data_IF_297882883762
#
_entry.id   IF_297882883762
#
_cell.length_a   1.000
_cell.length_b   1.000
_cell.length_c   1.000
_cell.angle_alpha   90.00
_cell.angle_beta   90.00
_cell.angle_gamma   90.00
#
_symmetry.space_group_name_H-M   'P 1'
#
loop_
_entity.id
_entity.type
_entity.pdbx_description
1 polymer ?
#
# COMPACT_ATOMS: atom_id res chain seq x y z
N UNK A 1 -25.81 -29.28 -20.72
CA UNK A 1 -26.01 -29.97 -19.50
C UNK A 1 -24.12 -29.64 -19.41
N UNK A 2 -23.53 -29.92 -18.12
CA UNK A 2 -22.22 -30.08 -17.59
C UNK A 2 -20.93 -28.80 -17.77
N UNK A 3 -20.94 -27.58 -18.31
CA UNK A 3 -20.46 -26.71 -18.43
C UNK A 3 -20.03 -25.55 -17.12
N UNK A 4 -21.02 -25.84 -16.67
CA UNK A 4 -21.36 -24.98 -15.26
C UNK A 4 -20.46 -25.33 -14.33
N UNK A 5 -20.16 -26.61 -13.99
CA UNK A 5 -19.56 -27.31 -12.39
C UNK A 5 -18.33 -27.20 -12.08
N UNK A 6 -17.44 -26.68 -13.72
CA UNK A 6 -16.11 -27.12 -13.07
C UNK A 6 -15.37 -25.33 -13.48
N UNK A 7 -16.48 -24.34 -12.59
CA UNK A 7 -15.67 -23.02 -11.95
C UNK A 7 -15.26 -23.35 -10.79
N UNK A 8 -13.52 -23.42 -10.56
CA UNK A 8 -12.89 -23.65 -9.54
C UNK A 8 -12.58 -22.71 -9.22
N UNK A 9 -12.53 -21.34 -10.00
CA UNK A 9 -11.62 -20.10 -9.31
C UNK A 9 -12.42 -19.28 -9.58
N UNK A 10 -13.39 -18.50 -8.46
CA UNK A 10 -14.17 -17.03 -8.68
C UNK A 10 -13.18 -15.67 -8.16
N UNK A 11 -13.49 -14.82 -8.91
CA UNK A 11 -12.00 -13.53 -9.23
C UNK A 11 -13.54 -12.60 -8.42
N UNK A 12 -13.70 -12.12 -7.20
CA UNK A 12 -14.03 -10.57 -6.91
C UNK A 12 -13.58 -9.53 -7.38
N UNK A 13 -13.64 -8.59 -8.30
CA UNK A 13 -13.20 -7.10 -8.67
C UNK A 13 -13.56 -6.05 -8.17
N UNK A 14 -14.86 -5.87 -6.97
CA UNK A 14 -15.64 -5.00 -6.42
C UNK A 14 -14.96 -4.59 -5.42
N UNK A 15 -14.28 -2.98 -5.48
CA UNK A 15 -13.58 -2.42 -4.43
C UNK A 15 -13.61 -0.83 -5.22
N UNK A 16 -13.58 -0.31 -3.71
CA UNK A 16 -13.12 1.32 -4.00
C UNK A 16 -11.60 1.27 -3.93
N UNK A 17 -11.03 2.20 -4.67
CA UNK A 17 -9.62 2.68 -4.58
C UNK A 17 -8.91 4.13 -4.98
N UNK A 18 -7.67 4.70 -4.64
CA UNK A 18 -7.59 5.56 -4.66
C UNK A 18 -7.15 6.08 -6.18
N UNK A 19 -7.40 7.14 -6.69
CA UNK A 19 -8.13 8.39 -5.41
C UNK A 19 -9.62 8.46 -5.37
N UNK A 20 -10.38 7.38 -5.55
CA UNK A 20 -11.96 7.44 -5.97
C UNK A 20 -12.27 7.76 -4.26
N UNK A 21 -11.35 6.73 -3.31
CA UNK A 21 -11.77 6.36 -2.06
C UNK A 21 -11.42 8.23 -1.23
N UNK A 22 -10.69 9.06 -1.46
CA UNK A 22 -11.05 10.06 -0.86
C UNK A 22 -11.82 11.01 -0.90
N UNK A 23 -12.37 10.67 -2.66
CA UNK A 23 -13.61 11.40 -2.43
C UNK A 23 -15.10 11.11 -1.81
N UNK A 24 -14.85 9.36 -1.47
CA UNK A 24 -15.99 9.08 -0.90
C UNK A 24 -15.53 8.02 0.27
N UNK A 25 -15.20 8.72 0.99
CA UNK A 25 -14.23 7.56 2.02
C UNK A 25 -15.56 7.09 3.10
N UNK A 26 -16.49 7.29 3.57
CA UNK A 26 -17.60 6.14 3.79
C UNK A 26 -17.77 5.69 2.82
N UNK A 27 -18.15 5.59 1.76
CA UNK A 27 -18.54 4.66 0.39
C UNK A 27 -17.54 4.03 0.67
N UNK A 28 -16.04 4.05 0.52
CA UNK A 28 -14.79 3.31 0.56
C UNK A 28 -15.18 2.40 1.53
N UNK A 29 -15.00 2.76 2.89
CA UNK A 29 -15.20 2.00 4.14
C UNK A 29 -16.00 0.66 4.27
N UNK A 30 -17.08 1.38 3.73
CA UNK A 30 -18.55 0.58 3.65
C UNK A 30 -17.97 -0.44 2.55
N UNK A 31 -18.46 -0.10 1.36
CA UNK A 31 -18.22 -1.39 0.39
C UNK A 31 -16.73 -2.41 0.85
N UNK A 32 -15.27 -2.07 0.85
CA UNK A 32 -14.58 -2.81 0.67
C UNK A 32 -14.43 -3.72 2.04
N UNK A 33 -15.01 -3.34 3.10
CA UNK A 33 -15.16 -4.00 4.27
C UNK A 33 -16.27 -4.71 4.03
N UNK A 34 -17.61 -4.64 3.70
CA UNK A 34 -18.84 -5.57 3.64
C UNK A 34 -18.49 -6.52 2.55
N UNK A 35 -18.21 -6.21 1.67
CA UNK A 35 -17.24 -6.81 0.30
C UNK A 35 -16.57 -8.69 1.20
N UNK A 36 -15.40 -7.79 1.52
CA UNK A 36 -14.80 -8.73 2.22
C UNK A 36 -15.63 -9.88 3.60
N UNK A 37 -16.54 -9.43 4.29
CA UNK A 37 -17.29 -9.93 5.21
C UNK A 37 -18.32 -10.89 4.17
N UNK A 38 -19.03 -10.75 3.38
CA UNK A 38 -19.52 -11.45 2.87
C UNK A 38 -18.59 -12.55 2.13
N UNK A 39 -17.54 -12.07 1.26
CA UNK A 39 -16.81 -13.63 0.77
C UNK A 39 -16.46 -14.20 1.39
N UNK A 40 -15.90 -14.27 2.74
CA UNK A 40 -15.83 -14.76 4.11
C UNK A 40 -17.19 -15.23 4.89
N UNK A 41 -18.33 -15.07 4.55
CA UNK A 41 -19.72 -15.86 4.89
C UNK A 41 -19.56 -16.70 3.76
N UNK A 42 -19.79 -16.27 2.77
CA UNK A 42 -19.91 -17.37 1.47
C UNK A 42 -19.14 -18.00 1.28
N UNK A 43 -17.57 -18.83 1.88
CA UNK A 43 -16.56 -19.20 1.90
C UNK A 43 -16.99 -20.34 2.95
N UNK A 44 -17.26 -19.79 4.17
CA UNK A 44 -17.94 -20.39 5.55
C UNK A 44 -18.90 -21.15 5.29
N UNK A 45 -20.08 -20.78 4.44
CA UNK A 45 -21.48 -21.59 3.95
C UNK A 45 -21.33 -22.69 3.14
N UNK A 46 -20.05 -22.78 2.39
CA UNK A 46 -19.93 -24.29 1.63
C UNK A 46 -19.48 -25.38 2.57
N UNK A 47 -19.98 -26.79 1.79
CA UNK A 47 -19.77 -27.66 2.53
C UNK A 47 -17.91 -28.16 2.82
N UNK A 48 -17.50 -27.99 1.79
CA UNK A 48 -16.34 -28.05 1.56
C UNK A 48 -15.18 -26.73 1.90
N UNK A 49 -15.93 -25.95 2.93
CA UNK A 49 -15.10 -24.64 3.41
C UNK A 49 -13.92 -25.07 3.81
N UNK A 50 -13.77 -25.66 4.19
CA UNK A 50 -11.55 -26.23 4.68
C UNK A 50 -10.68 -26.77 3.66
N UNK A 51 -11.68 -26.93 2.24
CA UNK A 51 -10.84 -26.98 1.26
C UNK A 51 -10.38 -25.87 0.24
N UNK A 52 -11.53 -24.51 0.45
CA UNK A 52 -11.75 -23.69 -0.37
C UNK A 52 -10.28 -22.90 0.32
N UNK A 53 -9.14 -22.62 -1.02
CA UNK A 53 -8.23 -21.32 -1.09
C UNK A 53 -8.70 -20.03 -0.87
N UNK A 54 -8.29 -19.12 -0.36
CA UNK A 54 -8.75 -17.40 -0.35
C UNK A 54 -7.42 -16.84 -0.78
N UNK A 55 -7.27 -16.26 -1.67
CA UNK A 55 -6.58 -14.87 -1.92
C UNK A 55 -6.88 -13.64 -1.90
N UNK A 56 -6.71 -12.60 -0.88
CA UNK A 56 -7.04 -11.30 -0.51
C UNK A 56 -6.19 -10.12 -1.13
N UNK A 57 -6.14 -9.24 -1.90
CA UNK A 57 -5.22 -8.32 -2.56
C UNK A 57 -5.62 -7.44 -1.64
N UNK A 58 -4.65 -7.41 -1.16
CA UNK A 58 -4.39 -5.97 0.03
C UNK A 58 -3.76 -4.65 -0.08
N UNK A 59 -2.95 -4.26 0.31
CA UNK A 59 -2.48 -2.80 0.01
C UNK A 59 -1.70 -2.30 0.51
N UNK A 60 -0.05 -2.07 0.14
CA UNK A 60 1.31 -1.80 0.84
C UNK A 60 0.67 -0.04 1.56
N UNK A 61 -0.52 0.37 1.06
CA UNK A 61 -1.42 1.65 2.21
C UNK A 61 -0.97 1.05 3.33
N UNK A 62 -1.40 0.36 3.83
CA UNK A 62 -1.67 0.35 4.86
C UNK A 62 -0.54 0.57 6.04
N UNK A 63 0.70 0.07 5.46
CA UNK A 63 2.60 0.43 5.98
C UNK A 63 2.81 1.90 6.67
N UNK A 64 1.89 3.12 5.84
CA UNK A 64 1.83 4.73 5.80
C UNK A 64 3.24 4.93 5.54
N UNK A 65 3.28 6.13 6.25
CA UNK A 65 4.54 6.80 5.37
C UNK A 65 5.72 6.73 6.19
N UNK A 66 6.54 6.51 5.26
CA UNK A 66 8.22 6.08 5.85
C UNK A 66 8.96 6.73 4.55
N UNK A 67 9.54 7.46 5.78
CA UNK A 67 10.76 9.06 5.07
C UNK A 67 12.28 8.04 4.82
N UNK A 68 13.10 8.35 4.67
CA UNK A 68 14.54 7.92 4.80
C UNK A 68 14.94 7.93 6.65
N UNK A 69 15.83 7.23 7.16
CA UNK A 69 16.07 5.91 7.01
C UNK A 69 15.39 4.95 7.45
N UNK A 70 14.12 4.91 7.44
CA UNK A 70 13.47 3.66 7.59
C UNK A 70 11.92 3.36 6.07
N UNK A 71 13.12 3.70 4.87
CA UNK A 71 12.09 3.20 3.93
C UNK A 71 12.13 2.17 3.48
N UNK A 72 13.01 1.55 3.83
CA UNK A 72 12.71 0.07 3.40
C UNK A 72 11.84 -0.73 4.42
N UNK A 73 10.98 -1.55 4.02
CA UNK A 73 9.91 -2.42 4.94
C UNK A 73 9.84 -3.87 3.79
N UNK A 74 9.42 -4.62 5.08
CA UNK A 74 8.60 -5.92 5.05
C UNK A 74 7.69 -6.51 5.66
N UNK A 75 6.54 -7.39 5.16
CA UNK A 75 5.44 -8.02 6.28
C UNK A 75 6.11 -8.15 7.19
N UNK A 76 4.70 -7.52 8.61
CA UNK A 76 5.25 -7.53 9.87
C UNK A 76 5.44 -6.29 10.70
N UNK A 77 6.11 -5.72 9.88
CA UNK A 77 6.49 -4.09 10.28
C UNK A 77 4.96 -3.16 10.55
N UNK A 78 5.22 -2.50 11.68
CA UNK A 78 3.72 -2.15 12.39
C UNK A 78 3.10 -1.13 11.34
N UNK A 79 1.82 -1.48 11.08
CA UNK A 79 1.27 -0.61 10.61
C UNK A 79 1.15 0.55 11.26
N UNK A 80 0.76 2.02 10.19
CA UNK A 80 1.01 3.25 10.43
C UNK A 80 0.35 4.27 9.80
N UNK A 81 -1.05 3.61 9.27
CA UNK A 81 -1.78 4.22 8.19
C UNK A 81 -1.62 6.31 8.42
N UNK A 82 -1.73 6.58 6.93
CA UNK A 82 -1.17 8.05 6.20
C UNK A 82 -2.75 8.35 6.78
N UNK A 83 -2.89 9.78 7.78
CA UNK A 83 -3.80 10.69 7.94
C UNK A 83 -4.33 10.61 6.72
N UNK A 84 -5.76 10.72 7.02
CA UNK A 84 -6.87 10.59 5.76
C UNK A 84 -6.82 10.04 4.97
N UNK A 85 -5.92 8.51 5.15
CA UNK A 85 -5.99 7.13 4.08
C UNK A 85 -6.96 6.35 4.32
N UNK A 86 -8.24 6.79 3.82
CA UNK A 86 -9.38 6.10 3.77
C UNK A 86 -9.73 4.45 3.01
N UNK A 87 -8.72 4.46 2.32
CA UNK A 87 -8.16 4.05 1.59
C UNK A 87 -7.92 2.32 2.06
N UNK A 88 -6.39 2.83 3.12
CA UNK A 88 -5.35 2.09 3.49
C UNK A 88 -6.63 1.17 5.07
N UNK A 89 -7.20 2.39 6.02
CA UNK A 89 -8.16 1.95 6.60
C UNK A 89 -8.88 0.91 6.20
N UNK A 90 -9.90 0.75 5.05
CA UNK A 90 -10.81 0.01 4.63
C UNK A 90 -9.96 -1.62 4.49
N UNK A 91 -8.86 -1.43 4.07
CA UNK A 91 -8.03 -2.56 3.07
C UNK A 91 -7.49 -2.95 4.67
N UNK A 92 -7.04 -2.41 5.67
CA UNK A 92 -6.49 -3.37 6.90
C UNK A 92 -7.31 -3.81 7.22
N UNK A 93 -9.28 -3.50 7.77
CA UNK A 93 -9.84 -3.91 8.07
C UNK A 93 -10.25 -5.19 7.47
N UNK A 94 -10.52 -5.16 5.74
CA UNK A 94 -10.65 -6.11 5.31
C UNK A 94 -9.75 -7.51 5.39
N UNK A 95 -8.48 -6.56 4.99
CA UNK A 95 -7.16 -7.81 5.35
C UNK A 95 -7.73 -8.97 6.88
N UNK A 96 -7.89 -8.03 7.88
CA UNK A 96 -8.36 -8.44 9.26
C UNK A 96 -9.58 -9.54 9.01
N UNK A 97 -10.84 -9.48 8.32
CA UNK A 97 -11.89 -10.39 8.34
C UNK A 97 -11.26 -11.31 8.01
N UNK A 98 -10.03 -11.42 6.84
CA UNK A 98 -10.00 -12.51 6.19
C UNK A 98 -9.16 -13.71 7.10
N UNK A 99 -8.13 -12.41 7.85
CA UNK A 99 -7.12 -13.33 9.05
C UNK A 99 -7.81 -14.12 9.95
N UNK A 100 -8.65 -13.02 10.53
CA UNK A 100 -9.69 -13.65 11.76
C UNK A 100 -10.85 -14.19 11.19
N UNK A 101 -11.07 -14.41 10.11
CA UNK A 101 -12.31 -15.81 10.00
C UNK A 101 -12.65 -17.09 10.23
N UNK A 102 -11.44 -17.98 10.49
CA UNK A 102 -11.09 -19.01 10.53
C UNK A 102 -11.33 -20.30 9.14
N UNK A 103 -10.93 -19.74 8.34
CA UNK A 103 -10.78 -19.82 6.59
C UNK A 103 -8.99 -20.75 6.85
N UNK A 104 -9.15 -22.47 6.44
CA UNK A 104 -7.70 -23.06 6.61
C UNK A 104 -6.69 -22.49 5.58
N UNK A 105 -7.00 -21.79 4.39
CA UNK A 105 -5.77 -21.56 3.42
C UNK A 105 -6.27 -19.82 3.07
N UNK A 106 -5.56 -19.17 3.41
CA UNK A 106 -5.85 -17.57 2.75
C UNK A 106 -4.36 -17.12 2.81
N UNK A 107 -4.26 -16.58 1.62
CA UNK A 107 -2.78 -15.55 2.06
C UNK A 107 -3.37 -14.12 1.67
N UNK A 108 -3.01 -12.82 2.38
CA UNK A 108 -2.76 -11.84 2.11
C UNK A 108 -1.40 -11.13 1.08
N UNK A 109 -2.06 -10.55 0.08
CA UNK A 109 -0.82 -10.28 -1.08
C UNK A 109 -0.95 -8.78 -0.59
N UNK A 110 0.18 -7.67 -0.46
CA UNK A 110 -0.45 -6.62 -0.63
C UNK A 110 0.35 -5.94 -1.55
N UNK A 111 -0.72 -5.21 -2.45
CA UNK A 111 -0.22 -4.79 -4.08
C UNK A 111 0.46 -3.70 -3.44
N UNK A 112 1.47 -3.07 -4.21
CA UNK A 112 1.83 -1.63 -4.34
C UNK A 112 1.25 -1.19 -5.56
N UNK A 113 2.23 0.13 -5.76
CA UNK A 113 1.40 0.94 -6.76
C UNK A 113 1.66 0.34 -8.22
N UNK A 114 0.78 0.26 -9.27
CA UNK A 114 0.62 -0.25 -10.15
C UNK A 114 0.95 0.45 -11.65
N UNK A 115 1.68 0.40 -12.54
CA UNK A 115 2.23 0.73 -13.64
C UNK A 115 1.61 0.30 -14.61
N UNK A 116 1.07 1.17 -15.27
CA UNK A 116 0.21 0.48 -16.59
C UNK A 116 0.24 1.91 -17.38
N UNK A 117 -0.10 1.35 -18.65
CA UNK A 117 -0.16 2.53 -20.11
C UNK A 117 -1.25 4.07 -19.42
N UNK A 118 -1.68 3.20 -19.06
CA UNK A 118 -3.16 4.69 -18.97
C UNK A 118 -2.33 5.42 -17.92
N UNK A 119 -1.59 5.91 -17.00
CA UNK A 119 -0.85 6.73 -16.30
C UNK A 119 -0.47 7.92 -17.16
N UNK A 120 -0.10 7.21 -18.10
CA UNK A 120 0.22 8.31 -19.32
C UNK A 120 -0.66 9.14 -20.12
N UNK A 121 -1.49 8.61 -19.74
CA UNK A 121 -2.76 10.03 -20.35
C UNK A 121 -4.23 9.56 -19.99
N UNK A 122 -4.36 9.11 -18.35
CA UNK A 122 -5.50 9.41 -17.97
C UNK A 122 -5.54 10.42 -16.75
N UNK A 123 -5.06 11.42 -17.46
CA UNK A 123 -5.76 12.87 -16.58
C UNK A 123 -4.56 12.88 -15.24
N UNK A 124 -4.09 13.63 -14.77
CA UNK A 124 -3.54 13.93 -13.81
C UNK A 124 -4.24 14.29 -12.71
N UNK A 125 -4.24 13.45 -11.11
CA UNK A 125 -5.42 13.77 -10.31
C UNK A 125 -4.47 14.68 -9.17
N UNK A 126 -4.89 15.11 -7.84
CA UNK A 126 -4.13 15.72 -6.72
C UNK A 126 -3.33 14.81 -6.32
N UNK A 127 -3.47 13.95 -6.14
CA UNK A 127 -2.80 12.56 -5.58
C UNK A 127 -1.82 12.70 -5.38
N UNK A 128 -1.17 13.13 -6.91
CA UNK A 128 0.14 13.12 -7.36
C UNK A 128 0.97 14.20 -6.70
N UNK A 129 0.63 15.34 -5.62
CA UNK A 129 0.99 16.31 -5.45
C UNK A 129 1.14 16.00 -3.39
N UNK A 130 0.17 14.92 -3.69
CA UNK A 130 0.35 14.43 -1.58
C UNK A 130 1.47 13.17 -1.67
N UNK A 131 2.40 13.10 -2.46
CA UNK A 131 3.29 12.30 -2.53
C UNK A 131 4.51 12.69 -2.28
N UNK A 132 5.41 12.50 -1.65
CA UNK A 132 6.65 13.79 -1.55
C UNK A 132 7.53 13.18 -2.20
N UNK A 133 8.46 14.27 -2.84
CA UNK A 133 9.45 14.43 -3.96
C UNK A 133 10.60 13.02 -3.68
N UNK A 134 10.81 12.84 -2.19
CA UNK A 134 12.19 12.10 -2.28
C UNK A 134 11.34 10.99 -1.49
N UNK A 135 9.97 11.09 -1.51
CA UNK A 135 9.04 9.54 -1.26
C UNK A 135 9.38 8.60 -1.68
N UNK A 136 9.72 7.04 -1.46
CA UNK A 136 10.17 5.57 -1.86
C UNK A 136 8.68 4.70 -2.36
N UNK A 137 8.67 4.28 -3.53
CA UNK A 137 8.14 3.01 -3.71
C UNK A 137 8.60 1.89 -4.45
N UNK A 138 8.40 0.87 -4.16
CA UNK A 138 8.68 -0.28 -5.34
C UNK A 138 7.46 -0.79 -6.02
N UNK A 139 7.49 -0.24 -7.29
CA UNK A 139 6.30 -0.50 -8.13
C UNK A 139 6.12 -2.12 -8.53
N UNK A 140 4.76 -2.21 -9.06
CA UNK A 140 4.60 -3.73 -9.66
C UNK A 140 4.11 -3.63 -10.90
N UNK A 141 4.07 -3.97 -12.51
CA UNK A 141 3.64 -4.24 -13.55
C UNK A 141 2.21 -4.30 -13.42
N UNK A 142 1.50 -4.18 -14.12
CA UNK A 142 -0.17 -4.37 -14.49
C UNK A 142 0.31 -6.19 -14.93
N UNK A 143 0.88 -6.12 -15.86
CA UNK A 143 1.18 -8.00 -16.29
C UNK A 143 1.84 -8.84 -15.30
N UNK A 144 2.81 -8.00 -14.28
CA UNK A 144 3.16 -9.08 -13.83
C UNK A 144 2.20 -9.32 -12.51
N UNK A 145 1.75 -8.14 -12.07
CA UNK A 145 0.29 -8.39 -11.00
C UNK A 145 -0.80 -9.35 -11.41
N UNK A 146 -1.21 -9.41 -12.97
CA UNK A 146 -2.16 -10.28 -13.55
C UNK A 146 -1.45 -11.58 -14.09
N UNK A 147 -0.50 -11.77 -13.98
CA UNK A 147 0.55 -12.96 -14.12
C UNK A 147 1.00 -13.57 -12.62
N UNK A 148 0.45 -13.12 -11.95
CA UNK A 148 0.53 -13.41 -10.48
C UNK A 148 -1.07 -13.88 -9.72
N UNK A 149 -1.52 -13.41 -9.94
CA UNK A 149 -3.16 -13.69 -10.30
C UNK A 149 -3.61 -14.91 -11.07
N UNK A 150 -2.66 -15.29 -12.15
CA UNK A 150 -3.26 -16.31 -12.84
C UNK A 150 -2.25 -17.55 -12.21
N UNK A 151 -0.96 -17.58 -11.72
CA UNK A 151 -0.26 -18.32 -11.23
C UNK A 151 -0.30 -18.83 -10.29
N UNK A 152 -1.02 -18.15 -9.13
CA UNK A 152 -1.71 -18.98 -7.91
C UNK A 152 -2.81 -19.32 -7.97
N UNK A 153 -3.64 -19.43 -8.97
CA UNK A 153 -4.31 -20.16 -9.52
C UNK A 153 -4.33 -21.29 -10.06
N UNK A 154 -3.30 -21.35 -10.63
CA UNK A 154 -3.00 -22.81 -11.70
C UNK A 154 -1.64 -23.19 -11.11
N UNK A 155 -0.81 -22.86 -10.24
CA UNK A 155 0.24 -24.12 -9.73
C UNK A 155 0.30 -24.42 -8.45
N UNK A 156 0.72 -25.64 -8.23
CA UNK A 156 0.12 -26.14 -6.90
C UNK A 156 1.27 -25.30 -5.73
N UNK A 157 0.61 -24.26 -5.17
CA UNK A 157 1.43 -23.69 -4.08
C UNK A 157 1.75 -24.58 -2.84
N UNK A 158 3.11 -24.51 -2.10
CA UNK A 158 3.34 -25.39 -0.98
C UNK A 158 2.26 -24.35 -0.14
N UNK A 159 2.14 -25.66 0.58
CA UNK A 159 1.35 -25.44 2.03
C UNK A 159 1.28 -24.30 2.93
N UNK A 160 3.22 -24.24 3.14
CA UNK A 160 3.74 -22.65 3.74
C UNK A 160 3.52 -21.43 2.97
N UNK A 161 3.21 -21.58 2.15
CA UNK A 161 2.31 -20.27 1.36
C UNK A 161 0.97 -19.41 1.64
N UNK A 162 0.24 -20.72 2.58
CA UNK A 162 -0.86 -20.55 3.05
C UNK A 162 -0.66 -19.82 4.34
N UNK A 163 -1.72 -18.84 4.90
CA UNK A 163 -1.64 -18.29 6.12
C UNK A 163 -0.67 -17.34 6.46
N UNK A 164 0.11 -16.59 4.98
CA UNK A 164 0.82 -15.97 5.21
C UNK A 164 0.09 -14.13 4.31
N UNK A 165 1.30 -13.01 4.45
CA UNK A 165 1.26 -12.29 4.28
C UNK A 165 2.36 -11.80 3.16
N UNK A 166 2.10 -10.88 1.88
CA UNK A 166 3.15 -10.95 1.07
C UNK A 166 3.47 -9.43 0.87
N UNK A 167 3.99 -8.95 0.51
CA UNK A 167 4.29 -7.99 -0.34
C UNK A 167 4.81 -8.16 -1.81
N UNK A 168 3.67 -7.62 -3.04
CA UNK A 168 3.65 -7.60 -4.34
C UNK A 168 4.86 -6.43 -5.12
N UNK A 169 5.82 -7.13 -5.89
CA UNK A 169 6.48 -5.70 -6.53
C UNK A 169 7.44 -6.52 -7.93
N UNK A 170 7.35 -5.77 -8.81
CA UNK A 170 8.25 -6.15 -10.05
C UNK A 170 9.62 -6.14 -9.67
N UNK A 171 10.34 -6.17 -8.43
CA UNK A 171 11.39 -6.36 -8.08
C UNK A 171 12.28 -4.95 -7.97
N UNK A 172 14.02 -5.04 -8.00
CA UNK A 172 14.44 -4.21 -7.62
C UNK A 172 14.51 -2.89 -8.73
N UNK A 173 14.54 -3.60 -9.53
CA UNK A 173 14.60 -2.42 -10.84
C UNK A 173 13.48 -1.78 -11.02
N UNK A 174 12.55 -1.74 -9.81
CA UNK A 174 10.86 -0.87 -9.79
C UNK A 174 11.21 0.05 -8.43
N UNK A 175 12.63 0.18 -7.84
CA UNK A 175 12.13 1.18 -6.58
C UNK A 175 12.75 2.41 -7.46
N UNK A 176 11.84 3.39 -6.96
CA UNK A 176 11.89 4.70 -7.45
C UNK A 176 11.52 5.46 -6.19
N UNK A 177 12.34 6.60 -6.44
CA UNK A 177 11.95 7.91 -5.78
C UNK A 177 10.27 8.31 -6.26
N UNK A 178 10.11 9.24 -5.54
CA UNK A 178 8.74 9.85 -6.50
C UNK A 178 9.28 10.56 -7.53
N UNK A 179 10.23 11.63 -7.45
CA UNK A 179 11.42 12.61 -8.25
C UNK A 179 11.68 11.75 -9.74
N UNK A 180 12.19 10.63 -9.40
CA UNK A 180 12.72 9.84 -10.64
C UNK A 180 11.49 8.97 -11.23
N UNK A 181 10.21 8.25 -10.68
CA UNK A 181 9.30 7.96 -11.39
C UNK A 181 8.55 9.34 -12.22
N UNK A 182 8.09 10.68 -11.56
CA UNK A 182 7.75 11.63 -12.53
C UNK A 182 8.79 11.98 -13.76
N UNK A 183 9.89 11.95 -13.43
CA UNK A 183 10.54 12.28 -14.23
C UNK A 183 10.67 11.41 -15.56
N UNK A 184 10.65 10.16 -15.28
CA UNK A 184 10.24 8.44 -16.21
C UNK A 184 9.22 9.00 -17.11
N UNK A 185 8.05 9.21 -15.68
CA UNK A 185 6.86 9.67 -16.69
C UNK A 185 6.52 10.26 -17.98
N UNK A 186 6.98 11.60 -17.24
CA UNK A 186 7.16 12.87 -18.03
C UNK A 186 8.21 12.70 -19.48
N UNK A 187 9.52 11.93 -19.32
CA UNK A 187 10.10 11.47 -20.49
C UNK A 187 9.55 10.49 -21.43
N UNK A 188 8.43 9.56 -20.79
CA UNK A 188 7.99 8.88 -21.79
C UNK A 188 6.84 9.38 -22.86
N UNK A 189 6.50 10.53 -22.37
CA UNK A 189 5.32 11.08 -23.58
C UNK A 189 6.30 12.59 -24.21
N UNK A 190 7.63 12.67 -23.51
CA UNK A 190 7.98 13.45 -24.47
C UNK A 190 8.06 15.35 -23.79
N UNK A 191 7.26 15.15 -22.35
CA UNK A 191 7.42 16.57 -21.79
C UNK A 191 8.64 16.69 -21.45
N UNK A 192 8.89 17.69 -20.87
CA UNK A 192 10.33 18.82 -20.03
C UNK A 192 10.49 17.76 -18.62
N UNK A 193 11.27 17.73 -18.31
CA UNK A 193 11.77 17.30 -17.43
C UNK A 193 10.52 18.10 -16.05
N UNK A 194 10.77 17.69 -14.94
CA UNK A 194 9.73 18.02 -13.64
C UNK A 194 10.43 19.62 -12.85
N UNK A 195 11.40 20.21 -13.36
CA UNK A 195 11.83 21.27 -12.62
C UNK A 195 11.10 22.50 -13.51
N UNK A 196 10.88 22.08 -14.81
CA UNK A 196 10.14 23.05 -15.71
C UNK A 196 8.52 23.01 -15.82
N UNK A 197 8.03 22.04 -14.81
CA UNK A 197 7.06 21.64 -14.98
C UNK A 197 5.83 21.53 -13.11
N UNK A 198 6.50 21.78 -12.63
CA UNK A 198 6.06 21.53 -11.34
C UNK A 198 6.91 22.82 -10.17
N UNK A 199 6.58 22.91 -9.23
CA UNK A 199 7.14 23.87 -8.14
C UNK A 199 7.09 22.22 -6.74
N UNK A 200 8.51 22.58 -5.97
CA UNK A 200 9.00 21.51 -4.86
C UNK A 200 7.39 21.52 -4.33
N UNK A 201 7.13 23.18 -3.77
CA UNK A 201 6.18 23.39 -2.80
C UNK A 201 5.01 23.40 -2.99
N UNK A 202 4.55 22.12 -4.15
CA UNK A 202 3.41 21.95 -4.57
C UNK A 202 3.46 20.43 -3.99
N UNK A 203 4.31 19.85 -3.80
CA UNK A 203 4.60 18.15 -3.20
C UNK A 203 4.41 18.44 -1.69
N UNK A 204 3.73 17.36 -0.74
CA UNK A 204 3.68 17.60 0.44
C UNK A 204 5.37 16.46 0.26
N UNK A 205 5.50 16.78 2.02
CA UNK A 205 6.95 16.56 2.56
C UNK A 205 6.59 15.62 3.51
N UNK A 206 5.72 14.76 3.46
CA UNK A 206 5.04 13.57 4.85
C UNK A 206 4.00 12.70 4.64
N UNK A 207 3.29 12.03 5.18
CA UNK A 207 2.08 11.44 5.49
C UNK A 207 1.54 11.08 3.76
N UNK A 208 2.62 10.33 2.98
CA UNK A 208 1.91 9.20 2.38
C UNK A 208 2.67 7.73 1.99
N UNK A 209 1.91 6.67 1.91
CA UNK A 209 2.48 5.51 1.90
C UNK A 209 3.70 5.21 1.13
N UNK A 210 4.63 4.35 1.37
CA UNK A 210 5.34 4.04 0.26
C UNK A 210 7.00 3.12 1.04
N UNK A 211 7.36 1.92 0.27
CA UNK A 211 8.45 1.82 0.87
C UNK A 211 9.31 0.96 -0.33
N UNK A 212 10.65 0.70 -0.31
CA UNK A 212 11.19 -0.53 -1.19
C UNK A 212 11.23 -1.60 0.04
N UNK A 213 11.06 -2.84 -0.18
CA UNK A 213 10.72 -4.47 0.06
C UNK A 213 11.73 -5.25 -0.01
N UNK A 214 12.06 -5.90 1.74
CA UNK A 214 13.31 -6.65 1.79
C UNK A 214 12.87 -8.44 1.31
N UNK A 215 11.27 -8.16 1.39
CA UNK A 215 10.73 -9.75 1.32
C UNK A 215 10.06 -9.85 0.11
N UNK A 216 10.19 -9.14 -0.97
CA UNK A 216 8.91 -9.22 -1.89
C UNK A 216 9.54 -10.51 -2.81
N UNK A 217 10.93 -10.63 -2.83
CA UNK A 217 11.36 -11.66 -3.50
C UNK A 217 10.95 -13.59 -2.58
N UNK A 218 10.23 -13.31 -1.48
CA UNK A 218 9.70 -14.58 -1.52
C UNK A 218 8.74 -15.16 -1.93
N UNK A 219 7.57 -14.07 -2.51
CA UNK A 219 6.16 -13.97 -3.60
C UNK A 219 6.82 -14.50 -4.84
N UNK A 220 7.71 -14.06 -5.47
CA UNK A 220 8.40 -14.51 -6.69
C UNK A 220 9.55 -15.66 -6.33
N UNK A 221 9.96 -16.10 -5.39
CA UNK A 221 9.66 -17.77 -5.43
C UNK A 221 8.71 -18.55 -5.14
N UNK A 222 7.59 -17.95 -4.71
CA UNK A 222 6.62 -19.28 -4.70
C UNK A 222 5.91 -19.27 -6.56
N UNK A 223 5.71 -18.36 -7.02
CA UNK A 223 4.62 -18.07 -7.83
C UNK A 223 5.12 -17.68 -9.25
N UNK A 224 6.47 -17.29 -9.23
CA UNK A 224 7.24 -16.85 -10.81
C UNK A 224 6.73 -15.99 -11.62
N UNK A 225 6.05 -14.53 -10.96
CA UNK A 225 5.39 -14.05 -11.86
C UNK A 225 6.22 -12.42 -12.64
N UNK A 226 7.28 -12.48 -11.97
CA UNK A 226 7.91 -11.41 -12.74
C UNK A 226 8.33 -11.52 -13.77
N UNK A 227 8.31 -10.25 -15.13
CA UNK A 227 8.63 -10.38 -15.99
C UNK A 227 10.54 -10.52 -16.50
N UNK A 228 11.10 -10.29 -15.33
CA UNK A 228 12.69 -9.92 -15.23
C UNK A 228 12.46 -8.50 -16.55
N UNK A 229 11.49 -7.51 -17.27
CA UNK A 229 11.58 -6.61 -17.82
C UNK A 229 12.67 -5.27 -16.90
N UNK A 230 13.56 -4.45 -17.53
CA UNK A 230 14.05 -3.41 -16.69
C UNK A 230 12.60 -2.51 -16.43
N UNK A 231 12.83 -1.51 -15.50
CA UNK A 231 11.45 -0.27 -15.11
C UNK A 231 12.14 0.35 -16.75
N UNK A 232 12.99 0.33 -17.12
CA UNK A 232 13.42 2.21 -18.30
C UNK A 232 12.99 1.05 -19.50
N UNK A 233 12.81 -0.16 -19.46
CA UNK A 233 12.69 -0.97 -20.98
C UNK A 233 10.60 -0.89 -20.64
N UNK A 234 9.91 -0.74 -19.38
CA UNK A 234 8.54 -0.92 -19.19
C UNK A 234 8.07 0.51 -19.45
N UNK A 235 8.95 1.14 -19.11
CA UNK A 235 8.48 3.07 -19.59
C UNK A 235 8.42 3.03 -20.93
N UNK A 236 9.42 2.75 -21.72
CA UNK A 236 9.34 2.64 -22.83
C UNK A 236 8.54 1.92 -23.93
N UNK A 237 8.16 1.31 -22.99
CA UNK A 237 6.49 -0.10 -23.75
C UNK A 237 5.54 0.56 -23.29
N UNK A 238 5.45 1.40 -22.04
CA UNK A 238 4.26 2.24 -21.75
C UNK A 238 4.10 3.66 -22.85
N UNK A 239 5.08 4.16 -23.21
CA UNK A 239 5.15 4.98 -24.09
C UNK A 239 4.34 4.59 -25.67
N UNK A 240 4.98 3.32 -26.15
CA UNK A 240 4.43 2.98 -27.44
C UNK A 240 2.81 2.64 -27.07
N UNK A 241 2.29 2.60 -26.09
CA UNK A 241 0.96 2.14 -26.01
C UNK A 241 0.50 3.65 -26.00
N UNK A 242 0.85 4.49 -25.80
CA UNK A 242 -0.18 5.70 -25.71
C UNK A 242 -0.52 6.77 -27.36
N UNK A 243 -1.74 7.24 -27.83
CA UNK A 243 -2.12 7.93 -28.47
C UNK A 243 -1.04 8.77 -28.79
N UNK A 244 -0.74 8.68 -30.35
CA UNK A 244 0.30 9.12 -30.79
C UNK A 244 0.26 10.88 -30.93
N UNK A 245 -0.93 11.24 -30.78
CA UNK A 245 -1.18 12.79 -30.46
C UNK A 245 -0.40 13.52 -28.63
N UNK A 246 -0.42 12.22 -27.43
CA UNK A 246 0.07 12.58 -26.46
C UNK A 246 1.85 12.78 -26.61
N UNK A 247 2.28 12.40 -27.42
CA UNK A 247 3.91 13.02 -27.65
C UNK A 247 3.67 14.12 -28.45
N UNK A 248 2.93 14.57 -28.64
CA UNK A 248 2.88 16.34 -29.18
C UNK A 248 3.16 16.94 -28.19
N UNK A 249 3.02 16.84 -26.61
CA UNK A 249 3.60 16.94 -25.44
C UNK A 249 4.69 17.51 -25.67
N UNK A 250 5.72 17.68 -26.46
CA UNK A 250 7.11 17.61 -26.77
C UNK A 250 7.30 18.62 -27.16
N UNK A 251 5.41 19.75 -27.97
CA UNK A 251 5.88 21.00 -28.87
C UNK A 251 4.82 21.70 -27.82
N UNK A 252 4.53 21.19 -26.86
CA UNK A 252 3.91 22.36 -25.82
C UNK A 252 4.87 23.41 -25.43
N UNK A 253 4.66 24.55 -25.11
CA UNK A 253 5.92 25.28 -24.41
C UNK A 253 5.12 24.83 -22.78
N UNK A 254 6.31 24.80 -21.75
CA UNK A 254 6.63 24.08 -20.41
C UNK A 254 5.44 25.29 -19.82
N UNK A 255 5.18 26.27 -19.96
CA UNK A 255 4.57 27.42 -19.34
C UNK A 255 2.79 26.55 -19.04
N UNK A 256 2.55 25.89 -20.53
CA UNK A 256 1.17 25.74 -20.42
C UNK A 256 0.93 24.63 -19.72
N UNK A 257 1.85 23.45 -19.84
CA UNK A 257 1.67 22.47 -18.96
C UNK A 257 1.56 22.34 -17.83
N UNK A 258 2.74 23.42 -16.85
CA UNK A 258 2.58 24.09 -15.64
C UNK A 258 1.40 24.56 -15.29
N UNK A 259 0.82 25.48 -16.27
CA UNK A 259 -0.65 26.14 -15.60
C UNK A 259 -1.39 25.53 -15.57
N UNK A 260 -1.25 24.03 -16.28
CA UNK A 260 -2.34 22.57 -16.11
C UNK A 260 -2.51 21.74 -15.06
N UNK A 261 -1.08 21.38 -14.60
CA UNK A 261 -0.77 20.97 -13.06
C UNK A 261 -0.79 22.20 -11.72
N UNK A 262 -0.69 23.20 -12.00
CA UNK A 262 -0.50 24.03 -11.16
C UNK A 262 -2.73 24.49 -10.83
N UNK A 263 -3.14 23.66 -11.75
CA UNK A 263 -4.78 23.97 -11.66
C UNK A 263 -4.92 23.14 -10.41
N UNK A 264 -4.63 21.39 -11.28
CA UNK A 264 -4.64 20.68 -10.44
C UNK A 264 -4.26 20.48 -8.76
N UNK A 265 -2.85 20.90 -9.01
CA UNK A 265 -2.98 20.94 -7.27
C UNK A 265 -3.28 22.34 -6.66
N UNK A 266 -4.19 22.82 -7.31
CA UNK A 266 -5.30 23.70 -6.52
C UNK A 266 -6.65 23.27 -6.39
N UNK A 267 -7.35 21.93 -6.93
CA UNK A 267 -8.33 21.33 -7.31
C UNK A 267 -9.03 21.45 -5.26
N UNK A 268 -10.37 21.87 -5.72
CA UNK A 268 -10.81 22.01 -4.20
C UNK A 268 -11.23 20.84 -3.16
N UNK A 269 -10.55 21.08 -1.96
CA UNK A 269 -10.44 20.03 -1.07
C UNK A 269 -9.51 18.92 -1.00
N UNK A 270 -8.78 18.50 -2.43
CA UNK A 270 -8.22 17.78 -2.50
C UNK A 270 -6.36 18.25 -3.15
N UNK A 271 -6.23 19.49 -3.86
CA UNK A 271 -5.31 19.93 -4.16
C UNK A 271 -4.35 20.83 -2.89
N UNK A 272 -3.16 20.11 -2.77
CA UNK A 272 -2.21 20.45 -1.85
C UNK A 272 -2.30 21.97 -1.85
N UNK A 273 -2.03 22.75 -3.19
CA UNK A 273 -2.50 24.55 -3.03
C UNK A 273 -3.47 25.09 -2.74
N UNK A 274 -4.86 24.35 -2.80
CA UNK A 274 -5.94 24.76 -2.15
C UNK A 274 -5.37 24.50 -0.40
N UNK A 275 -4.96 23.75 -0.37
CA UNK A 275 -4.68 23.45 1.18
C UNK A 275 -4.25 24.99 2.10
N UNK A 276 -2.86 24.99 1.50
CA UNK A 276 -2.36 26.03 1.33
C UNK A 276 -2.92 27.49 1.36
N UNK A 277 -3.36 27.85 0.37
CA UNK A 277 -4.49 29.32 0.23
C UNK A 277 -5.55 29.32 1.18
N UNK A 278 -6.29 28.10 1.57
CA UNK A 278 -7.59 28.68 2.31
C UNK A 278 -7.03 28.11 4.21
N UNK A 279 -5.62 28.33 4.18
CA UNK A 279 -5.63 27.93 5.05
C UNK A 279 -5.90 26.50 6.29
N UNK A 280 -5.98 25.28 5.59
CA UNK A 280 -6.71 24.31 6.11
C UNK A 280 -5.36 23.20 6.96
N UNK A 281 -5.68 24.40 8.23
CA UNK A 281 -4.69 23.59 9.52
C UNK A 281 -4.50 22.09 9.52
N UNK A 282 -5.39 21.49 9.51
CA UNK A 282 -5.30 19.86 9.57
C UNK A 282 -4.49 19.42 8.79
N UNK A 283 -4.83 19.57 7.34
CA UNK A 283 -4.05 19.29 5.91
C UNK A 283 -2.84 19.36 5.94
N UNK A 284 -2.43 21.05 6.29
CA UNK A 284 -1.18 21.54 6.63
C UNK A 284 -0.51 21.14 7.05
N UNK A 285 -0.97 20.58 8.56
CA UNK A 285 -0.27 19.38 9.70
C UNK A 285 0.02 18.45 9.48
N UNK A 286 -0.61 17.21 8.47
CA UNK A 286 -0.81 16.18 8.28
C UNK A 286 0.53 15.88 6.93
N UNK A 287 0.13 16.97 6.06
CA UNK A 287 1.06 16.48 5.15
C UNK A 287 2.15 17.76 4.80
N UNK A 288 2.33 18.54 5.28
CA UNK A 288 3.89 19.27 5.66
C UNK A 288 4.45 19.90 6.96
N UNK A 289 3.60 19.47 7.96
CA UNK A 289 3.83 19.82 9.90
C UNK A 289 3.06 20.73 9.72
N UNK A 290 3.56 22.18 9.45
CA UNK A 290 3.23 23.24 9.81
C UNK A 290 3.24 24.10 8.04
N UNK A 291 2.83 25.40 8.77
CA UNK A 291 2.63 26.53 7.38
C UNK A 291 4.04 27.17 6.98
N UNK A 292 4.90 27.19 8.45
CA UNK A 292 6.47 27.58 8.55
C UNK A 292 7.12 26.88 7.46
N UNK A 293 6.70 25.05 7.90
CA UNK A 293 7.89 23.62 7.14
C UNK A 293 7.31 24.37 5.30
N UNK A 294 6.57 24.26 5.47
CA UNK A 294 5.82 24.78 3.50
C UNK A 294 6.34 25.77 3.46
N UNK A 295 6.17 26.84 3.64
CA UNK A 295 7.27 27.89 3.42
C UNK A 295 8.65 28.08 3.26
N UNK A 296 9.18 26.74 4.08
CA UNK A 296 10.67 26.52 4.37
C UNK A 296 10.91 25.60 2.80
N UNK A 297 10.44 25.51 2.21
CA UNK A 297 10.23 23.93 1.08
C UNK A 297 11.55 24.87 0.28
N UNK A 298 12.31 24.59 -0.32
CA UNK A 298 13.48 25.38 -0.99
C UNK A 298 12.90 25.12 -2.30
N UNK A 299 13.68 26.07 -3.37
CA UNK A 299 12.95 25.98 -4.71
C UNK A 299 14.18 24.79 -5.66
N UNK A 300 14.16 24.67 -6.58
CA UNK A 300 14.75 23.71 -7.54
C UNK A 300 16.20 24.15 -7.51
N UNK A 301 16.43 24.97 -7.13
CA UNK A 301 17.95 25.97 -7.43
C UNK A 301 18.45 25.11 -5.70
N UNK A 302 18.11 24.58 -4.98
CA UNK A 302 18.96 24.67 -3.78
C UNK A 302 17.71 22.75 -3.20
N UNK A 303 16.83 22.63 -3.77
CA UNK A 303 16.47 21.16 -3.51
C UNK A 303 17.25 19.81 -4.21
N UNK A 304 17.41 19.16 -3.00
CA UNK A 304 18.69 17.81 -3.44
C UNK A 304 17.12 16.68 -2.93
N UNK A 305 16.77 16.12 -4.64
CA UNK A 305 15.99 15.03 -4.62
C UNK A 305 17.17 13.39 -5.07
N UNK A 306 18.03 13.72 -3.19
CA UNK A 306 18.75 12.08 -3.02
C UNK A 306 18.01 10.88 -3.22
N UNK A 307 18.40 9.86 -4.01
CA UNK A 307 17.94 8.53 -3.88
C UNK A 307 18.58 8.02 -2.52
N UNK A 308 17.63 7.38 -1.17
CA UNK A 308 17.87 7.31 -0.08
C UNK A 308 18.88 5.77 -0.58
N UNK A 309 19.32 5.66 0.96
CA UNK A 309 20.04 4.26 1.01
C UNK A 309 19.54 3.07 0.56
N UNK A 310 20.61 2.72 -0.63
CA UNK A 310 20.16 1.10 -0.67
C UNK A 310 20.33 0.16 0.55
N UNK A 311 21.13 0.06 1.66
CA UNK A 311 21.17 -0.71 2.55
C UNK A 311 19.90 -0.27 3.81
N UNK A 312 19.04 -1.37 4.14
CA UNK A 312 17.77 -1.21 4.93
C UNK A 312 18.55 -0.88 6.35
N UNK A 313 17.50 -0.37 6.49
CA UNK A 313 17.36 -0.12 8.20
C UNK A 313 15.76 -0.51 8.61
N UNK A 314 15.68 -1.75 9.67
CA UNK A 314 14.86 -2.28 9.42
C UNK A 314 13.95 -1.52 10.92
N UNK A 315 13.11 -1.72 11.22
CA UNK A 315 11.81 -1.32 12.38
C UNK A 315 12.15 -2.52 13.27
N UNK A 316 11.88 -2.41 14.73
CA UNK A 316 11.89 -3.37 15.42
C UNK A 316 10.40 -3.65 15.42
N UNK A 317 10.52 -5.00 15.70
CA UNK A 317 8.61 -5.33 16.10
C UNK A 317 8.45 -5.89 17.35
N UNK A 318 9.22 -5.61 18.06
CA UNK A 318 9.13 -5.43 19.96
C UNK A 318 9.18 -7.34 20.16
N UNK A 319 9.86 -8.13 19.53
CA UNK A 319 10.05 -9.50 19.99
C UNK A 319 10.93 -9.86 19.30
N UNK A 320 11.81 -10.92 19.80
CA UNK A 320 12.91 -11.68 19.13
C UNK A 320 12.62 -12.34 17.82
N UNK A 321 13.25 -11.78 16.86
CA UNK A 321 13.01 -11.93 15.11
C UNK A 321 13.43 -13.46 14.80
N UNK A 322 14.54 -13.40 15.49
CA UNK A 322 15.31 -15.05 15.78
C UNK A 322 14.61 -16.36 15.91
N UNK A 323 13.89 -15.89 16.98
CA UNK A 323 12.96 -16.95 17.90
C UNK A 323 11.74 -17.50 16.66
N UNK A 324 12.38 -18.89 16.13
CA UNK A 324 11.44 -19.33 15.26
C UNK A 324 9.69 -19.02 16.25
N UNK A 325 8.91 -18.90 15.07
CA UNK A 325 7.45 -18.58 15.35
C UNK A 325 6.65 -20.19 15.85
N UNK A 326 7.20 -20.99 15.63
CA UNK A 326 6.60 -22.51 16.32
C UNK A 326 6.96 -22.16 17.52
N UNK A 327 7.81 -21.75 18.12
CA UNK A 327 8.52 -21.09 19.77
C UNK A 327 7.78 -20.20 20.20
N UNK A 328 6.83 -18.87 19.59
CA UNK A 328 6.26 -17.78 20.35
C UNK A 328 5.38 -18.51 21.51
N UNK A 329 5.90 -17.87 22.79
CA UNK A 329 5.19 -18.14 23.67
C UNK A 329 4.00 -16.50 24.10
N UNK A 330 3.53 -16.57 25.73
CA UNK A 330 3.14 -15.76 25.61
C UNK A 330 3.76 -14.31 26.36
N UNK A 331 5.13 -14.45 26.59
CA UNK A 331 6.21 -13.78 26.75
C UNK A 331 6.13 -12.72 25.57
N UNK A 332 6.51 -13.40 24.34
CA UNK A 332 6.51 -12.63 22.89
C UNK A 332 5.68 -11.93 22.80
N UNK A 333 4.43 -12.40 22.93
CA UNK A 333 2.98 -11.38 22.86
C UNK A 333 2.52 -10.15 23.70
N UNK A 334 3.34 -10.27 24.67
CA UNK A 334 3.32 -9.32 26.03
C UNK A 334 4.50 -7.92 25.21
N UNK A 335 5.73 -8.40 24.98
CA UNK A 335 6.44 -7.50 24.23
C UNK A 335 6.19 -7.18 23.19
N UNK A 336 5.50 -7.28 21.85
CA UNK A 336 4.85 -7.34 20.93
C UNK A 336 3.88 -6.05 21.09
N UNK A 337 3.00 -6.50 22.44
CA UNK A 337 2.22 -6.00 22.49
C UNK A 337 2.05 -4.66 23.21
N UNK A 338 3.40 -4.10 24.01
CA UNK A 338 3.79 -3.37 24.90
C UNK A 338 4.67 -2.39 24.35
N UNK A 339 5.40 -3.03 23.34
CA UNK A 339 6.38 -2.14 21.81
C UNK A 339 5.38 -1.01 21.12
N UNK A 340 3.87 -1.87 20.61
CA UNK A 340 2.93 -1.20 20.80
C UNK A 340 1.95 -0.09 21.52
N UNK A 341 2.76 0.00 22.26
CA UNK A 341 1.74 0.94 23.15
C UNK A 341 0.49 0.28 24.30
N UNK A 342 0.38 -0.74 23.63
CA UNK A 342 -0.58 -1.81 24.30
C UNK A 342 -0.07 -2.71 25.24
N UNK A 343 -1.55 -3.68 26.00
CA UNK A 343 -1.13 -5.11 26.82
C UNK A 343 -1.55 -5.84 26.36
N UNK A 344 -1.05 -7.36 26.22
CA UNK A 344 -1.57 -9.26 26.21
C UNK A 344 -2.14 -8.85 27.62
N UNK A 345 -3.51 -9.26 27.51
CA UNK A 345 -4.05 -9.98 28.67
C UNK A 345 -4.50 -10.91 29.01
N UNK A 346 -4.59 -12.34 27.84
CA UNK A 346 -4.52 -13.25 28.30
C UNK A 346 -3.67 -13.82 29.69
N UNK A 347 -3.59 -14.77 30.24
CA UNK A 347 -2.15 -15.41 30.63
C UNK A 347 -1.56 -16.15 30.62
N UNK A 348 -2.32 -17.04 29.33
CA UNK A 348 -1.27 -17.99 28.63
C UNK A 348 -1.62 -18.07 27.40
N UNK A 349 -1.30 -18.54 26.52
CA UNK A 349 -0.76 -19.62 24.91
C UNK A 349 -0.51 -20.46 24.68
N UNK A 350 -1.13 -21.35 24.16
CA UNK A 350 0.01 -22.41 23.53
C UNK A 350 1.09 -22.26 22.89
N UNK A 351 2.13 -22.54 22.92
CA UNK A 351 2.94 -22.63 22.27
C UNK A 351 3.36 -22.45 20.75
N UNK A 352 3.43 -21.46 19.95
CA UNK A 352 3.76 -21.65 18.37
C UNK A 352 1.83 -21.67 18.06
N UNK A 353 0.66 -21.17 18.84
CA UNK A 353 -0.35 -21.22 18.31
C UNK A 353 -0.56 -20.00 18.11
N UNK A 354 -0.51 -19.32 16.78
CA UNK A 354 -0.50 -18.03 16.15
C UNK A 354 -1.87 -17.81 15.74
N UNK A 355 -2.91 -18.40 15.53
CA UNK A 355 -4.42 -18.52 15.29
C UNK A 355 -5.58 -18.35 16.03
N UNK A 356 -5.33 -18.99 17.61
CA UNK A 356 -6.01 -18.63 19.06
C UNK A 356 -6.29 -17.68 19.44
N UNK A 357 -7.01 -16.72 19.25
CA UNK A 357 -7.25 -15.53 19.71
C UNK A 357 -7.02 -14.93 21.19
N UNK A 358 -6.39 -14.43 21.45
CA UNK A 358 -6.15 -13.59 22.70
C UNK A 358 -6.64 -12.93 23.25
N UNK A 359 -6.86 -12.30 24.29
CA UNK A 359 -7.50 -10.84 24.76
C UNK A 359 -6.02 -9.61 24.71
N UNK A 360 -6.54 -8.70 24.24
CA UNK A 360 -5.63 -7.23 24.21
C UNK A 360 -6.10 -5.85 24.93
N UNK A 361 -5.47 -5.16 24.75
CA UNK A 361 -5.42 -3.86 25.07
C UNK A 361 -4.71 -2.50 24.31
N UNK A 362 -5.53 -2.26 24.01
CA UNK A 362 -4.40 -0.55 22.79
C UNK A 362 -4.21 0.01 23.90
N UNK A 363 -3.38 1.16 23.44
CA UNK A 363 -2.73 2.32 23.73
C UNK A 363 -3.78 3.26 24.39
N UNK A 364 -4.91 2.93 23.63
CA UNK A 364 -6.29 3.87 23.64
C UNK A 364 -6.90 3.75 25.03
N UNK A 365 -6.79 2.32 25.65
CA UNK A 365 -7.23 1.48 26.34
C UNK A 365 -9.04 0.06 25.71
N UNK A 366 -9.08 0.66 24.81
CA UNK A 366 -9.66 -0.52 24.16
C UNK A 366 -9.66 -1.76 24.37
N UNK A 367 -10.43 -3.18 24.84
CA UNK A 367 -10.41 -3.93 24.60
C UNK A 367 -10.62 -4.95 23.63
N UNK A 368 -10.17 -6.22 23.01
CA UNK A 368 -10.55 -6.53 21.88
C UNK A 368 -9.78 -7.95 22.05
N UNK A 369 -10.26 -8.72 21.18
CA UNK A 369 -9.68 -10.22 20.75
C UNK A 369 -9.24 -10.48 19.43
N UNK A 370 -7.99 -10.86 19.09
CA UNK A 370 -7.20 -11.04 17.79
C UNK A 370 -6.74 -12.20 18.35
N UNK A 371 -5.80 -12.72 16.67
CA UNK A 371 -5.03 -13.74 16.90
C UNK A 371 -3.64 -13.21 16.95
N UNK A 372 -2.10 -13.90 17.62
CA UNK A 372 -1.09 -13.87 17.22
C UNK A 372 -0.52 -13.10 15.72
N UNK A 373 -1.03 -13.91 14.93
CA UNK A 373 -0.85 -13.23 13.71
C UNK A 373 -1.33 -11.96 12.98
N UNK A 374 -3.28 -11.74 13.48
CA UNK A 374 -3.38 -10.48 13.47
C UNK A 374 -2.34 -9.62 14.32
N UNK A 375 -2.18 -9.81 15.57
CA UNK A 375 -1.36 -8.39 15.81
C UNK A 375 0.13 -8.48 15.56
N UNK A 376 0.85 -9.75 15.23
CA UNK A 376 2.33 -9.24 14.93
C UNK A 376 2.26 -9.14 13.26
N UNK A 377 1.71 -8.93 12.46
CA UNK A 377 1.38 -8.29 10.68
C UNK A 377 -0.07 -7.23 10.55
N UNK A 378 -0.26 -6.64 11.44
CA UNK A 378 -0.96 -5.92 11.27
C UNK A 378 -1.29 -4.83 12.58
N UNK A 379 -2.23 -4.85 13.31
CA UNK A 379 -2.18 -3.40 14.48
C UNK A 379 -2.77 -4.32 15.40
N UNK A 380 -2.48 -3.41 16.91
CA UNK A 380 -2.81 -3.74 18.02
C UNK A 380 -4.43 -2.73 18.26
N UNK A 381 -4.85 -2.16 17.60
CA UNK A 381 -6.11 -1.12 17.62
C UNK A 381 -7.33 -1.98 17.52
N UNK A 382 -8.21 -1.60 18.47
CA UNK A 382 -9.41 -2.23 18.57
C UNK A 382 -10.12 -1.02 17.72
N UNK A 383 -10.69 -1.23 16.58
CA UNK A 383 -11.50 -0.84 15.42
C UNK A 383 -11.36 0.89 15.27
N UNK A 384 -10.60 1.08 14.29
CA UNK A 384 -10.12 2.63 14.47
C UNK A 384 -11.45 3.22 13.97
N UNK A 385 -12.52 2.84 13.87
CA UNK A 385 -13.83 3.87 12.79
C UNK A 385 -14.32 4.96 13.29
N UNK A 386 -14.06 5.07 14.45
CA UNK A 386 -14.43 6.53 15.17
C UNK A 386 -13.88 7.74 14.95
N UNK A 387 -12.50 7.16 15.00
CA UNK A 387 -11.34 8.56 15.12
C UNK A 387 -11.22 8.96 13.65
N UNK A 388 -11.80 8.20 12.34
CA UNK A 388 -11.53 9.29 11.10
C UNK A 388 -12.64 9.07 10.13
N UNK A 389 -13.51 9.29 11.22
CA UNK A 389 -15.36 9.25 10.26
C UNK A 389 -15.79 11.00 11.45
#
# INVERSE_FOLDING_TARGET
>A
SSAASDVYKRQHVGGMVSPAADYFPKKTLKVNTTAAQHIVDAVKAQPNADQIKVVYIGSVAQTGHRNAPVHWGRTGDPINISVYDHYAISKTIAERIFVESGIKHWACLRQTGILCPELLFKGSDPITFHVPLDGVLEWATAEDSGRLLANVCEEEVPDEFWNRFYNISSGPSFRLTNYEFESKLLKAIGCPAPEKIFEPNWFATRNFHGQWYTDSDLLEGYLHFRSNQTCDDYFKWMASQVPWYFHLAKIVPPIFIKLGMGAIAKKPGLGTRNWIKNRHQDRISAYFGSYEDWQAIPGWDKIRTKRPSETPVFLDHGYDESKPKSEWDIEDMRKAAEFRGGKCLSPAMTKGDLSTPLDWKCQFGHRFKASPTSVSYTHLRAHETDQYL
#
